data_IF_847689438992
#
_entry.id   IF_847689438992
#
_cell.length_a   1.000
_cell.length_b   1.000
_cell.length_c   1.000
_cell.angle_alpha   90.00
_cell.angle_beta   90.00
_cell.angle_gamma   90.00
#
_symmetry.space_group_name_H-M   'P 1'
#
loop_
_entity.id
_entity.type
_entity.pdbx_description
1 polymer ?
#
# COMPACT_ATOMS: atom_id res chain seq x y z
N UNK A 1 0.70 0.49 33.08
CA UNK A 1 1.63 0.70 31.89
C UNK A 1 1.32 0.76 30.54
N UNK A 2 1.55 1.58 30.39
CA UNK A 2 1.37 1.85 28.96
C UNK A 2 2.48 1.16 28.04
N UNK A 3 2.28 0.68 27.43
CA UNK A 3 3.28 -0.27 26.74
C UNK A 3 3.00 1.05 25.32
N UNK A 4 4.47 1.22 25.28
CA UNK A 4 5.09 2.31 24.23
C UNK A 4 4.77 1.16 23.04
N UNK A 5 3.99 2.21 22.30
CA UNK A 5 3.45 1.71 20.83
C UNK A 5 5.21 1.60 19.82
N UNK A 6 6.15 0.65 19.92
CA UNK A 6 7.47 0.37 18.65
C UNK A 6 6.54 1.14 17.48
N UNK A 7 7.41 2.19 16.62
CA UNK A 7 6.70 2.85 15.77
C UNK A 7 7.28 1.55 14.73
N UNK A 8 6.60 1.32 13.73
CA UNK A 8 6.98 0.60 12.45
C UNK A 8 7.75 1.29 11.78
N UNK A 9 8.54 0.54 11.12
CA UNK A 9 9.95 0.46 10.68
C UNK A 9 9.91 -0.21 9.66
N UNK A 10 9.47 0.16 7.97
CA UNK A 10 9.47 -0.11 6.89
C UNK A 10 10.50 0.95 6.52
N UNK A 11 11.63 0.45 5.90
CA UNK A 11 12.43 0.87 5.24
C UNK A 11 12.82 1.36 3.71
N UNK A 12 11.87 2.62 3.44
CA UNK A 12 11.50 2.87 2.20
C UNK A 12 13.02 3.47 1.65
N UNK A 13 13.61 3.71 0.40
CA UNK A 13 14.54 4.40 0.08
C UNK A 13 14.15 5.36 -0.14
N UNK A 14 15.28 6.34 -0.07
CA UNK A 14 15.08 7.87 -0.14
C UNK A 14 15.40 7.70 -1.36
N UNK A 15 15.00 9.24 -2.45
CA UNK A 15 15.78 9.32 -3.78
C UNK A 15 17.26 10.30 -3.26
N UNK A 16 17.94 9.90 -4.68
CA UNK A 16 19.12 10.17 -4.63
C UNK A 16 19.11 11.51 -4.64
N UNK A 17 19.87 12.31 -3.43
CA UNK A 17 20.12 13.46 -3.73
C UNK A 17 21.57 13.71 -3.68
N UNK A 18 22.33 13.62 -4.88
CA UNK A 18 24.06 13.67 -4.74
C UNK A 18 23.77 15.28 -6.13
N UNK A 19 24.07 16.44 -4.72
CA UNK A 19 24.81 17.48 -5.12
C UNK A 19 25.64 17.83 -6.53
N UNK A 20 25.42 17.62 -7.44
CA UNK A 20 25.66 17.56 -8.73
C UNK A 20 26.47 19.29 -9.11
N UNK A 21 27.75 19.13 -9.23
CA UNK A 21 28.61 20.19 -9.83
C UNK A 21 28.09 20.45 -11.27
N UNK A 22 27.50 21.95 -11.42
CA UNK A 22 27.16 23.01 -12.08
C UNK A 22 27.33 22.12 -14.19
N UNK A 23 28.42 22.15 -14.40
CA UNK A 23 28.88 21.29 -15.59
C UNK A 23 28.49 20.00 -15.94
N UNK A 24 27.77 19.34 -15.24
CA UNK A 24 27.45 17.91 -15.54
C UNK A 24 26.19 17.68 -15.69
N UNK A 25 25.26 18.59 -16.16
CA UNK A 25 23.69 18.76 -15.48
C UNK A 25 23.04 18.31 -16.84
N UNK A 26 23.40 17.88 -17.69
CA UNK A 26 22.47 16.85 -18.99
C UNK A 26 22.34 15.65 -18.67
N UNK A 27 23.47 15.33 -18.71
CA UNK A 27 23.46 13.52 -19.00
C UNK A 27 23.35 12.87 -17.42
N UNK A 28 23.84 13.96 -16.39
CA UNK A 28 24.22 13.18 -14.71
C UNK A 28 22.76 13.42 -14.27
N UNK A 29 21.76 14.02 -14.52
CA UNK A 29 20.12 14.73 -13.99
C UNK A 29 19.35 13.72 -14.37
N UNK A 30 19.86 12.68 -16.01
CA UNK A 30 18.69 12.02 -16.65
C UNK A 30 18.79 10.37 -15.61
N UNK A 31 20.22 9.90 -15.49
CA UNK A 31 20.81 9.19 -15.17
C UNK A 31 20.44 9.05 -13.59
N UNK A 32 20.18 9.83 -12.90
CA UNK A 32 19.75 10.13 -11.53
C UNK A 32 18.17 9.96 -11.36
N UNK A 33 17.30 10.86 -12.01
CA UNK A 33 16.41 10.32 -12.73
C UNK A 33 15.73 8.91 -12.62
N UNK A 34 16.21 8.62 -13.51
CA UNK A 34 15.85 7.20 -13.79
C UNK A 34 16.07 6.30 -12.75
N UNK A 35 17.35 6.41 -11.64
CA UNK A 35 17.21 5.62 -10.52
C UNK A 35 16.37 6.36 -9.55
N UNK A 36 15.94 7.41 -9.03
CA UNK A 36 14.97 7.81 -8.35
C UNK A 36 13.55 7.41 -8.95
N UNK A 37 13.53 7.22 -10.18
CA UNK A 37 12.08 6.60 -10.23
C UNK A 37 12.08 4.59 -10.13
N UNK A 38 12.78 4.39 -10.17
CA UNK A 38 13.30 2.86 -10.23
C UNK A 38 12.97 2.73 -8.50
N UNK A 39 13.76 3.69 -7.59
CA UNK A 39 13.26 3.09 -6.07
C UNK A 39 12.12 3.83 -5.69
N UNK A 40 11.52 4.19 -6.27
CA UNK A 40 10.02 5.25 -6.38
C UNK A 40 8.99 3.39 -6.77
N UNK A 41 9.39 2.87 -7.75
CA UNK A 41 8.82 1.72 -8.06
C UNK A 41 8.63 0.57 -6.92
N UNK A 42 9.94 0.15 -6.60
CA UNK A 42 10.46 -0.56 -5.34
C UNK A 42 9.43 -0.16 -4.10
N UNK A 43 9.39 1.10 -3.87
CA UNK A 43 8.60 1.88 -2.74
C UNK A 43 7.33 1.24 -2.93
N UNK A 44 6.37 1.79 -4.32
CA UNK A 44 5.14 1.22 -4.31
C UNK A 44 5.36 -0.14 -4.35
N UNK A 45 5.75 -0.75 -4.68
CA UNK A 45 5.74 -2.38 -4.81
C UNK A 45 5.75 -3.32 -2.85
N UNK A 46 6.76 -2.27 -2.62
CA UNK A 46 6.82 -2.78 -1.00
C UNK A 46 5.52 -2.49 -0.25
N UNK A 47 5.01 -1.37 -0.51
CA UNK A 47 3.90 -0.47 0.09
C UNK A 47 2.81 -1.20 -0.58
N UNK A 48 2.37 -2.16 -1.83
CA UNK A 48 1.74 -2.47 -2.30
C UNK A 48 1.68 -4.20 -1.36
N UNK A 49 2.38 -4.43 -1.23
CA UNK A 49 3.06 -6.06 -0.31
C UNK A 49 2.49 -6.16 1.11
N UNK A 50 2.63 -4.76 1.63
CA UNK A 50 2.12 -4.87 2.94
C UNK A 50 0.51 -4.72 3.10
N UNK A 51 -0.51 -3.67 2.02
CA UNK A 51 -1.61 -3.63 1.91
C UNK A 51 -2.18 -4.93 1.99
N UNK A 52 -1.32 -6.04 0.74
CA UNK A 52 -1.89 -7.25 0.67
C UNK A 52 -1.93 -8.37 1.84
N UNK A 53 -0.87 -8.02 2.88
CA UNK A 53 -0.95 -8.60 4.19
C UNK A 53 -2.03 -8.10 5.06
N UNK A 54 -2.04 -6.81 5.12
CA UNK A 54 -3.10 -6.01 5.71
C UNK A 54 -4.50 -6.55 5.24
N UNK A 55 -5.28 -6.87 3.81
CA UNK A 55 -6.16 -7.40 3.67
C UNK A 55 -6.52 -8.78 3.91
N UNK A 56 -5.22 -9.46 3.63
CA UNK A 56 -5.50 -11.35 4.50
C UNK A 56 -5.74 -11.15 5.52
N UNK A 57 -5.22 -9.93 6.84
CA UNK A 57 -5.17 -9.76 7.91
C UNK A 57 -6.95 -9.65 8.27
N UNK A 58 -7.35 -8.56 7.53
CA UNK A 58 -8.83 -8.29 7.66
C UNK A 58 -9.85 -9.48 7.30
N UNK A 59 -9.69 -10.17 5.91
CA UNK A 59 -10.49 -11.33 6.06
C UNK A 59 -10.77 -12.49 6.61
N UNK A 60 -9.27 -12.65 7.18
CA UNK A 60 -9.30 -13.70 8.64
C UNK A 60 -10.03 -13.39 9.55
N UNK A 61 -10.22 -12.26 10.16
CA UNK A 61 -10.83 -11.22 11.05
C UNK A 61 -12.28 -11.23 11.19
N UNK A 62 -12.67 -10.92 10.03
CA UNK A 62 -13.77 -10.84 9.29
C UNK A 62 -14.39 -11.92 9.28
N UNK A 63 -13.83 -13.35 9.07
CA UNK A 63 -14.61 -14.76 8.86
C UNK A 63 -14.33 -14.86 10.64
N UNK A 64 -13.32 -14.34 11.53
CA UNK A 64 -13.90 -14.94 13.14
C UNK A 64 -15.29 -13.94 13.71
N UNK A 65 -14.99 -12.48 12.91
CA UNK A 65 -16.48 -12.46 13.56
C UNK A 65 -17.83 -12.42 12.99
N UNK A 66 -17.91 -13.04 11.90
CA UNK A 66 -18.78 -13.31 10.98
C UNK A 66 -19.33 -14.95 11.41
N UNK A 67 -18.67 -15.67 12.26
CA UNK A 67 -18.58 -16.86 12.78
C UNK A 67 -19.35 -16.49 14.31
N UNK A 68 -19.03 -15.45 14.84
CA UNK A 68 -19.37 -15.14 16.11
C UNK A 68 -21.01 -14.65 15.97
N UNK A 69 -20.99 -13.48 14.51
CA UNK A 69 -22.46 -12.86 15.02
C UNK A 69 -23.40 -14.49 14.00
N UNK A 70 -22.97 -15.57 13.89
CA UNK A 70 -23.91 -16.54 13.82
C UNK A 70 -24.12 -17.19 15.38
N UNK A 71 -23.27 -17.63 15.77
CA UNK A 71 -23.24 -18.14 16.87
C UNK A 71 -24.21 -17.38 18.13
N UNK A 72 -24.33 -15.92 17.84
CA UNK A 72 -24.78 -15.26 18.60
C UNK A 72 -26.39 -15.37 18.15
N UNK A 73 -27.19 -15.42 17.17
CA UNK A 73 -28.35 -15.46 16.23
C UNK A 73 -29.19 -16.68 16.55
N UNK A 74 -29.34 -17.43 17.25
CA UNK A 74 -30.12 -17.95 18.07
C UNK A 74 -30.87 -17.79 19.74
N UNK A 75 -29.55 -16.90 20.24
CA UNK A 75 -30.37 -16.23 21.76
C UNK A 75 -30.71 -15.24 21.42
N UNK A 76 -31.42 -14.94 19.52
CA UNK A 76 -32.26 -14.17 19.76
C UNK A 76 -33.73 -14.44 19.62
N UNK A 77 -33.73 -15.83 19.54
CA UNK A 77 -35.16 -15.98 19.65
C UNK A 77 -35.43 -16.26 21.53
N UNK A 78 -37.20 -15.86 21.43
CA UNK A 78 -37.40 -16.13 23.03
C UNK A 78 -37.89 -17.49 23.66
N UNK A 79 -37.28 -18.23 22.62
CA UNK A 79 -37.08 -19.99 22.95
C UNK A 79 -36.12 -20.35 23.31
N UNK A 80 -34.68 -19.59 23.11
CA UNK A 80 -34.04 -20.00 23.21
C UNK A 80 -33.33 -21.05 24.50
N UNK A 81 -32.59 -22.09 23.93
CA UNK A 81 -32.59 -23.23 24.98
C UNK A 81 -30.94 -22.78 25.93
N UNK A 82 -31.49 -22.33 26.87
CA UNK A 82 -30.39 -21.72 27.78
C UNK A 82 -29.60 -23.36 27.95
N UNK A 83 -29.95 -24.31 28.02
CA UNK A 83 -28.79 -25.68 28.05
C UNK A 83 -27.38 -25.45 26.94
N UNK A 84 -27.67 -24.67 26.30
CA UNK A 84 -26.76 -24.54 24.69
C UNK A 84 -25.82 -23.08 24.78
N UNK A 85 -26.09 -22.29 25.93
CA UNK A 85 -25.55 -21.39 26.14
C UNK A 85 -24.66 -21.42 26.84
N UNK A 86 -23.89 -22.34 27.42
CA UNK A 86 -22.45 -22.60 27.81
C UNK A 86 -21.15 -23.25 26.81
N UNK A 87 -21.91 -23.49 25.66
CA UNK A 87 -21.61 -24.02 24.72
C UNK A 87 -21.20 -22.71 23.32
N UNK A 88 -21.93 -22.32 22.95
CA UNK A 88 -22.27 -21.04 22.46
C UNK A 88 -21.20 -19.98 23.17
N UNK A 89 -21.01 -19.57 24.02
CA UNK A 89 -20.08 -18.65 25.10
C UNK A 89 -18.75 -19.27 24.99
N UNK A 90 -18.36 -20.41 24.90
CA UNK A 90 -16.81 -21.45 24.60
C UNK A 90 -16.80 -20.77 23.43
N UNK A 91 -17.40 -21.02 22.80
CA UNK A 91 -17.27 -21.28 21.13
C UNK A 91 -16.84 -19.74 20.51
N UNK A 92 -17.38 -18.54 21.32
CA UNK A 92 -17.25 -17.00 21.38
C UNK A 92 -15.78 -16.71 21.95
N UNK A 93 -15.58 -17.43 23.19
CA UNK A 93 -14.97 -16.97 23.61
C UNK A 93 -13.02 -17.58 22.95
N UNK A 94 -13.16 -18.70 22.17
CA UNK A 94 -11.98 -19.78 21.60
C UNK A 94 -11.64 -18.55 19.83
N UNK A 95 -13.39 -17.62 19.46
CA UNK A 95 -13.06 -16.90 18.05
C UNK A 95 -12.35 -15.34 18.68
N UNK A 96 -12.71 -14.74 20.05
CA UNK A 96 -12.47 -13.57 20.34
C UNK A 96 -10.75 -14.09 20.66
N UNK A 97 -10.60 -15.08 21.45
CA UNK A 97 -9.16 -14.97 22.03
C UNK A 97 -8.24 -15.57 20.52
N UNK A 98 -8.72 -16.42 19.53
CA UNK A 98 -7.76 -16.45 18.38
C UNK A 98 -7.95 -15.15 17.42
N UNK A 99 -8.86 -14.37 17.60
CA UNK A 99 -9.04 -12.92 17.27
C UNK A 99 -7.48 -11.73 17.71
N UNK A 100 -7.76 -12.11 18.80
CA UNK A 100 -6.60 -11.33 19.86
C UNK A 100 -5.06 -11.98 19.29
N UNK A 101 -5.03 -13.19 19.05
CA UNK A 101 -4.02 -13.73 18.69
C UNK A 101 -3.37 -12.88 17.37
N UNK A 102 -4.51 -13.53 16.27
CA UNK A 102 -4.01 -13.35 15.26
C UNK A 102 -3.66 -11.46 15.04
N UNK A 103 -4.59 -10.85 15.76
CA UNK A 103 -3.87 -9.52 15.55
C UNK A 103 -2.71 -8.94 16.33
N UNK A 104 -2.41 -9.67 16.94
CA UNK A 104 -0.82 -9.55 17.71
C UNK A 104 0.18 -10.32 16.73
N UNK A 105 0.17 -11.21 16.20
CA UNK A 105 0.80 -12.22 15.62
C UNK A 105 1.18 -11.58 13.90
N UNK A 106 0.40 -11.06 13.66
CA UNK A 106 0.18 -10.87 11.93
C UNK A 106 1.47 -9.13 11.66
N UNK A 107 2.18 -10.12 11.01
CA UNK A 107 3.48 -9.38 10.63
C UNK A 107 3.99 -8.85 9.48
N UNK A 108 4.56 -7.83 8.84
CA UNK A 108 4.98 -7.64 7.40
C UNK A 108 6.07 -7.07 7.52
N UNK A 109 7.31 -8.27 7.16
CA UNK A 109 8.79 -7.77 7.24
C UNK A 109 9.34 -8.00 9.20
N UNK A 110 8.79 -8.23 9.27
CA UNK A 110 9.01 -8.41 11.08
C UNK A 110 8.33 -7.48 12.22
N UNK A 111 7.54 -6.26 11.43
CA UNK A 111 6.39 -5.07 11.69
C UNK A 111 5.07 -5.58 11.55
N UNK A 112 4.97 -5.76 13.21
CA UNK A 112 3.36 -5.99 13.71
C UNK A 112 2.15 -4.80 12.86
N UNK A 113 1.36 -5.19 11.88
CA UNK A 113 0.71 -3.98 11.05
C UNK A 113 -0.49 -3.63 11.69
N UNK A 114 -1.38 -4.46 13.15
CA UNK A 114 -2.32 -4.02 13.55
C UNK A 114 -2.42 -3.76 15.58
N UNK A 115 -1.00 -2.97 15.45
CA UNK A 115 -0.99 -2.88 17.15
C UNK A 115 -0.76 -0.96 17.23
N UNK A 116 -1.58 -0.90 15.96
CA UNK A 116 -2.07 0.34 16.16
C UNK A 116 -0.84 1.04 15.78
N UNK A 117 0.02 1.02 14.73
CA UNK A 117 1.49 2.00 14.92
C UNK A 117 0.95 2.58 13.26
N UNK A 118 0.32 2.07 12.57
CA UNK A 118 -0.23 2.48 11.06
C UNK A 118 -1.20 3.35 11.31
N UNK A 119 -1.70 3.69 12.89
CA UNK A 119 -2.69 4.89 12.91
C UNK A 119 -2.66 5.92 12.33
N UNK A 120 -3.47 6.97 12.43
CA UNK A 120 -3.32 8.05 11.91
C UNK A 120 -3.26 8.95 12.67
N UNK A 121 -3.38 8.49 14.21
CA UNK A 121 -2.94 9.32 15.53
C UNK A 121 -2.06 10.42 15.31
N UNK A 122 -2.32 11.41 16.05
CA UNK A 122 -0.86 11.76 16.51
C UNK A 122 0.32 11.99 17.72
N UNK A 123 -0.52 10.35 18.12
CA UNK A 123 0.07 9.78 19.45
C UNK A 123 1.11 8.66 18.71
N UNK A 124 0.87 8.30 17.35
CA UNK A 124 1.93 7.17 16.70
C UNK A 124 3.19 8.45 16.58
N UNK A 125 4.02 8.02 17.68
CA UNK A 125 5.81 8.05 17.40
C UNK A 125 6.52 8.57 15.89
N UNK A 126 5.93 7.92 15.11
CA UNK A 126 6.49 8.78 13.73
C UNK A 126 5.61 7.53 13.09
N UNK A 127 5.25 8.49 11.78
CA UNK A 127 4.06 8.60 10.11
C UNK A 127 4.84 8.11 9.24
N UNK A 128 4.86 6.97 8.71
CA UNK A 128 5.07 5.90 7.62
C UNK A 128 4.69 7.30 6.28
N UNK A 129 6.36 7.30 5.74
CA UNK A 129 6.30 8.25 4.47
C UNK A 129 7.08 7.41 2.85
N UNK A 130 5.66 6.81 2.29
CA UNK A 130 6.15 6.43 1.13
C UNK A 130 6.50 7.73 0.25
N UNK A 131 8.06 6.75 -0.60
CA UNK A 131 8.30 8.56 -1.17
C UNK A 131 8.23 7.56 -2.87
N UNK A 132 7.07 8.85 -3.29
CA UNK A 132 6.95 7.91 -4.91
C UNK A 132 7.32 8.77 -6.37
N UNK A 133 7.91 9.05 -6.12
CA UNK A 133 8.33 10.22 -7.03
C UNK A 133 10.08 10.09 -7.12
N UNK A 134 10.85 10.80 -8.10
CA UNK A 134 11.71 11.61 -8.47
C UNK A 134 12.71 12.49 -7.54
N UNK A 135 11.93 13.86 -7.09
CA UNK A 135 12.62 14.41 -5.63
C UNK A 135 11.92 13.99 -4.41
N UNK A 136 12.49 14.85 -3.22
CA UNK A 136 11.78 14.66 -1.94
C UNK A 136 10.96 15.26 -1.55
N UNK A 137 10.43 15.83 -2.43
CA UNK A 137 9.59 16.94 -2.48
C UNK A 137 8.27 16.67 -1.47
N UNK A 138 7.44 17.44 -0.96
CA UNK A 138 6.13 16.65 -0.26
C UNK A 138 4.80 16.62 -1.09
N UNK A 139 5.14 16.85 -2.37
CA UNK A 139 3.69 16.38 -3.27
C UNK A 139 4.50 14.76 -3.53
N UNK A 140 5.35 14.19 -3.89
CA UNK A 140 6.30 13.07 -3.90
C UNK A 140 6.13 12.19 -2.95
N UNK A 141 5.54 12.47 -1.67
CA UNK A 141 5.44 11.87 -0.30
C UNK A 141 4.15 11.39 -0.13
N UNK A 142 3.59 10.24 0.26
CA UNK A 142 2.50 9.55 0.57
C UNK A 142 2.60 9.03 2.41
N UNK A 143 1.66 9.40 2.65
CA UNK A 143 1.61 9.33 4.33
C UNK A 143 0.44 8.10 4.64
N UNK A 144 1.31 6.72 4.75
CA UNK A 144 0.26 5.64 4.92
C UNK A 144 -0.19 5.84 5.92
N UNK A 145 0.55 6.26 6.76
CA UNK A 145 -0.08 6.12 8.26
C UNK A 145 -1.73 6.80 8.11
N UNK A 146 -1.64 8.36 6.98
CA UNK A 146 -3.32 9.04 7.27
C UNK A 146 -4.03 8.09 6.27
N UNK A 147 -3.33 7.38 5.26
CA UNK A 147 -4.19 6.77 4.06
C UNK A 147 -4.74 5.47 4.56
N UNK A 148 -3.95 4.84 5.57
CA UNK A 148 -5.08 3.27 5.79
C UNK A 148 -5.23 3.70 7.00
N UNK A 149 -4.94 4.31 8.29
CA UNK A 149 -5.58 4.78 9.04
C UNK A 149 -5.82 3.26 9.99
N UNK A 150 -4.80 2.12 10.30
CA UNK A 150 -5.18 1.07 10.97
C UNK A 150 -4.78 1.47 13.02
N UNK A 151 -6.09 1.26 12.94
CA UNK A 151 -5.70 1.59 14.55
C UNK A 151 -5.25 -0.11 15.08
N UNK A 152 -4.83 0.00 16.36
CA UNK A 152 -4.68 -1.22 17.23
C UNK A 152 -6.32 -1.87 16.99
N UNK A 153 -5.87 -3.49 16.61
CA UNK A 153 -7.00 -3.98 16.55
C UNK A 153 -7.25 -5.29 17.72
N UNK A 154 -7.84 -5.38 18.35
CA UNK A 154 -8.60 -6.32 19.20
C UNK A 154 -9.82 -6.51 19.78
N UNK A 155 -10.00 -7.51 20.47
CA UNK A 155 -11.73 -7.44 20.70
C UNK A 155 -12.18 -6.62 21.84
N UNK A 156 -11.26 -5.50 22.54
CA UNK A 156 -11.29 -4.70 23.47
C UNK A 156 -11.58 -3.23 22.00
N UNK A 157 -10.81 -3.11 21.33
CA UNK A 157 -10.68 -1.70 20.68
C UNK A 157 -12.05 -2.14 19.40
N UNK A 158 -12.09 -3.20 19.11
CA UNK A 158 -13.78 -3.87 17.96
C UNK A 158 -14.98 -3.87 19.09
N UNK A 159 -14.74 -3.13 20.31
CA UNK A 159 -15.92 -3.41 21.34
C UNK A 159 -16.33 -4.55 21.45
N UNK A 160 -16.01 -5.75 21.53
CA UNK A 160 -16.45 -6.92 21.55
C UNK A 160 -16.04 -7.25 23.70
N UNK A 161 -16.13 -6.75 23.87
CA UNK A 161 -15.46 -6.96 25.40
C UNK A 161 -16.99 -8.12 25.90
N UNK A 162 -17.28 -7.55 27.07
CA UNK A 162 -18.16 -8.34 27.54
C UNK A 162 -20.04 -8.32 26.40
N UNK A 163 -20.25 -9.91 26.07
CA UNK A 163 -20.87 -10.43 25.27
C UNK A 163 -21.73 -11.41 26.22
N UNK A 164 -22.84 -10.93 26.16
CA UNK A 164 -24.19 -11.39 27.21
C UNK A 164 -25.12 -12.34 26.04
N UNK A 165 -25.69 -13.23 26.57
CA UNK A 165 -26.49 -14.32 25.81
C UNK A 165 -27.96 -14.79 26.65
N UNK A 166 -27.88 -14.62 27.45
CA UNK A 166 -28.90 -15.02 28.79
C UNK A 166 -30.63 -14.60 28.02
N UNK A 167 -30.55 -13.08 27.84
CA UNK A 167 -32.21 -12.60 26.85
C UNK A 167 -31.42 -12.52 25.69
N UNK A 168 -33.07 -12.18 24.84
CA UNK A 168 -32.95 -11.80 23.23
C UNK A 168 -32.71 -10.39 23.21
N UNK A 169 -32.36 -9.02 24.35
CA UNK A 169 -32.23 -7.58 24.31
C UNK A 169 -30.34 -8.09 24.40
N UNK A 170 -29.83 -8.92 25.39
CA UNK A 170 -28.51 -9.43 25.06
C UNK A 170 -27.87 -10.07 24.12
N UNK A 171 -28.89 -10.76 23.26
CA UNK A 171 -28.16 -11.08 22.13
C UNK A 171 -28.49 -10.51 20.97
N UNK A 172 -29.06 -9.34 21.22
CA UNK A 172 -29.56 -8.39 20.59
C UNK A 172 -28.67 -6.98 20.12
N UNK A 173 -28.11 -6.66 21.48
CA UNK A 173 -26.81 -6.14 21.94
C UNK A 173 -25.79 -6.37 21.05
N UNK A 174 -25.54 -8.32 21.63
CA UNK A 174 -24.20 -8.59 21.19
C UNK A 174 -24.22 -8.27 19.38
N UNK A 175 -25.06 -8.72 18.81
CA UNK A 175 -25.30 -8.88 17.12
C UNK A 175 -24.83 -7.21 16.88
N UNK A 176 -25.31 -6.56 17.25
CA UNK A 176 -24.58 -5.22 17.25
C UNK A 176 -23.66 -4.90 17.09
N UNK A 177 -23.17 -4.97 18.78
CA UNK A 177 -21.31 -4.96 18.43
C UNK A 177 -20.34 -5.92 17.39
N UNK A 178 -20.84 -6.97 17.29
CA UNK A 178 -20.10 -7.86 15.92
C UNK A 178 -20.01 -6.68 14.82
N UNK A 179 -21.48 -6.26 14.44
CA UNK A 179 -21.57 -5.36 13.28
C UNK A 179 -21.13 -4.58 13.09
N UNK A 180 -20.72 -3.28 14.71
CA UNK A 180 -20.04 -2.63 14.46
C UNK A 180 -18.84 -2.77 14.29
N UNK A 181 -18.11 -3.94 15.03
CA UNK A 181 -17.02 -4.80 14.84
C UNK A 181 -16.70 -4.95 13.22
N UNK A 182 -18.08 -5.54 12.10
CA UNK A 182 -17.61 -5.82 10.90
C UNK A 182 -17.52 -4.69 10.39
N UNK A 183 -18.25 -3.40 10.74
CA UNK A 183 -18.22 -2.52 9.58
C UNK A 183 -16.62 -1.39 9.77
N UNK A 184 -16.12 -1.51 11.13
CA UNK A 184 -14.54 -1.29 11.28
C UNK A 184 -13.49 -2.02 10.54
N UNK A 185 -13.84 -3.32 10.22
CA UNK A 185 -13.09 -3.93 9.27
C UNK A 185 -13.18 -3.43 7.65
N UNK A 186 -14.68 -3.71 7.64
CA UNK A 186 -15.06 -2.97 6.02
C UNK A 186 -14.49 -1.79 5.84
N UNK A 187 -14.33 -0.59 6.93
CA UNK A 187 -13.67 0.88 5.98
C UNK A 187 -12.43 0.75 5.97
N UNK A 188 -11.38 -0.49 7.11
CA UNK A 188 -10.03 -0.93 6.60
C UNK A 188 -9.88 -1.07 5.58
N UNK A 189 -10.85 -1.96 5.25
CA UNK A 189 -10.58 -2.52 3.86
C UNK A 189 -10.88 -1.45 2.53
N UNK A 190 -11.78 -1.06 3.04
CA UNK A 190 -12.21 0.29 1.89
C UNK A 190 -11.01 0.89 1.60
N UNK A 191 -10.43 1.71 2.61
CA UNK A 191 -8.90 2.39 2.94
C UNK A 191 -7.58 2.05 2.18
N UNK A 192 -7.61 0.38 2.44
CA UNK A 192 -6.85 -0.35 1.57
C UNK A 192 -6.70 -0.17 0.28
N UNK A 193 -8.16 0.01 -0.50
CA UNK A 193 -8.22 -0.85 -1.35
C UNK A 193 -7.79 0.92 -2.34
N UNK A 194 -8.33 1.63 -1.59
CA UNK A 194 -8.22 3.00 -2.08
C UNK A 194 -6.84 3.68 -2.29
N UNK A 195 -6.14 2.58 -1.12
CA UNK A 195 -4.37 3.35 -1.22
C UNK A 195 -3.95 2.60 -2.61
N UNK A 196 -4.35 0.89 -2.78
CA UNK A 196 -3.99 0.38 -3.92
C UNK A 196 -4.29 1.00 -5.05
N UNK A 197 -5.64 1.50 -5.09
CA UNK A 197 -5.86 2.15 -6.30
C UNK A 197 -5.09 3.45 -6.51
N UNK A 198 -4.59 4.46 -5.64
CA UNK A 198 -3.94 5.48 -5.57
C UNK A 198 -2.09 5.26 -6.25
N UNK A 199 -1.95 3.93 -5.94
CA UNK A 199 -0.36 3.33 -5.63
C UNK A 199 -0.05 2.30 -7.21
N UNK A 200 -1.17 1.82 -7.57
CA UNK A 200 -1.57 1.68 -8.94
C UNK A 200 -1.69 2.63 -10.42
N UNK A 201 -2.04 3.80 -9.97
CA UNK A 201 -2.02 5.05 -11.23
C UNK A 201 -0.61 5.97 -10.91
N UNK A 202 -0.10 5.88 -9.87
CA UNK A 202 1.22 6.54 -9.52
C UNK A 202 2.31 5.60 -10.07
N UNK A 203 2.47 3.89 -10.22
CA UNK A 203 2.97 2.91 -10.99
C UNK A 203 2.89 3.19 -12.12
N UNK A 204 1.93 3.10 -12.80
CA UNK A 204 1.88 3.86 -14.23
C UNK A 204 2.47 5.05 -14.53
N UNK A 205 2.26 5.77 -14.09
CA UNK A 205 2.72 7.09 -14.24
C UNK A 205 4.18 7.19 -14.25
N UNK A 206 4.94 6.74 -13.44
CA UNK A 206 6.21 6.32 -13.18
C UNK A 206 6.70 5.59 -14.77
N UNK A 207 5.85 4.45 -14.86
CA UNK A 207 6.43 3.45 -15.96
C UNK A 207 6.50 4.49 -17.21
N UNK A 208 5.25 5.15 -17.51
CA UNK A 208 5.70 6.36 -18.74
C UNK A 208 6.81 7.32 -18.63
N UNK A 209 7.21 7.55 -17.21
CA UNK A 209 7.90 8.83 -17.16
C UNK A 209 9.78 8.03 -17.48
N UNK A 210 9.84 6.75 -16.80
CA UNK A 210 10.94 5.47 -17.79
C UNK A 210 10.94 5.75 -19.06
N UNK A 211 9.54 5.39 -19.87
CA UNK A 211 9.80 4.98 -21.10
C UNK A 211 9.99 5.99 -21.76
N UNK A 212 9.68 7.46 -21.31
CA UNK A 212 10.10 8.42 -21.76
C UNK A 212 11.50 9.44 -21.93
N UNK A 213 12.22 9.02 -20.12
CA UNK A 213 13.70 9.22 -20.56
C UNK A 213 14.23 7.94 -21.47
N UNK A 214 14.27 7.12 -21.37
CA UNK A 214 14.72 5.83 -22.17
C UNK A 214 14.65 6.36 -23.63
N UNK A 215 13.46 6.67 -24.30
CA UNK A 215 13.05 7.28 -25.44
C UNK A 215 13.90 8.60 -25.64
N UNK A 216 14.24 9.63 -25.02
CA UNK A 216 15.14 10.94 -25.28
C UNK A 216 16.24 10.37 -24.86
N UNK A 217 16.64 9.34 -24.55
CA UNK A 217 18.51 8.96 -24.67
C UNK A 217 18.45 8.63 -25.95
N UNK A 218 17.71 7.45 -26.32
CA UNK A 218 17.85 6.91 -27.66
C UNK A 218 17.52 7.71 -29.20
N UNK A 219 17.04 9.38 -28.97
CA UNK A 219 16.90 10.33 -29.85
C UNK A 219 18.35 11.01 -30.50
N UNK A 220 19.42 10.99 -29.13
CA UNK A 220 20.70 11.73 -29.74
C UNK A 220 21.10 10.88 -30.96
N UNK A 221 21.19 9.26 -30.48
CA UNK A 221 22.49 8.59 -30.99
C UNK A 221 21.55 8.32 -32.84
N UNK A 222 19.93 8.25 -32.58
CA UNK A 222 19.57 8.68 -33.71
C UNK A 222 19.57 9.95 -34.97
N UNK A 223 19.41 10.68 -33.94
CA UNK A 223 19.81 12.20 -34.67
C UNK A 223 21.36 12.31 -35.34
N UNK A 224 22.79 11.60 -34.71
CA UNK A 224 23.90 11.43 -35.11
C UNK A 224 23.94 10.77 -36.08
N UNK A 225 23.49 9.39 -36.43
CA UNK A 225 23.71 8.42 -37.47
C UNK A 225 22.92 8.85 -38.50
N UNK A 226 21.41 9.56 -38.12
CA UNK A 226 20.96 10.59 -39.59
C UNK A 226 21.76 10.99 -39.96
N UNK A 227 22.47 12.02 -39.41
CA UNK A 227 23.46 13.34 -40.13
C UNK A 227 24.61 12.88 -40.50
N UNK A 228 24.92 11.56 -39.84
CA UNK A 228 26.11 10.63 -40.95
C UNK A 228 25.96 10.18 -42.18
N UNK A 229 24.67 9.58 -42.01
CA UNK A 229 23.74 9.20 -43.24
C UNK A 229 24.03 10.36 -44.19
N UNK A 230 23.51 10.99 -43.74
CA UNK A 230 23.06 12.31 -44.57
C UNK A 230 24.15 13.36 -44.88
N UNK A 231 25.79 12.75 -44.34
CA UNK A 231 26.82 13.19 -44.96
C UNK A 231 26.98 12.54 -45.88
N UNK A 232 27.13 10.92 -45.82
CA UNK A 232 27.39 9.52 -46.57
C UNK A 232 26.55 10.02 -47.90
N UNK A 233 25.30 10.11 -47.44
CA UNK A 233 24.60 10.63 -49.04
C UNK A 233 25.24 12.09 -49.58
N UNK A 234 25.62 12.96 -49.60
CA UNK A 234 25.88 14.18 -50.34
C UNK A 234 27.71 14.15 -50.53
N UNK A 235 28.00 13.21 -49.51
CA UNK A 235 29.48 13.06 -50.30
C UNK A 235 29.36 11.97 -51.35
N UNK A 236 28.21 11.22 -51.68
CA UNK A 236 27.74 10.09 -52.98
C UNK A 236 27.41 11.14 -54.04
N UNK A 237 27.36 11.86 -53.94
CA UNK A 237 26.73 12.45 -55.08
C UNK A 237 27.38 12.75 -56.21
N UNK A 238 27.61 11.53 -57.39
CA UNK A 238 28.64 11.70 -58.75
C UNK A 238 28.57 13.04 -59.20
N UNK A 239 30.01 13.96 -59.37
CA UNK A 239 30.28 15.05 -59.96
C UNK A 239 30.44 14.80 -61.62
N UNK A 240 29.30 13.85 -61.98
CA UNK A 240 29.15 13.17 -63.92
C UNK A 240 27.95 13.53 -64.35
N UNK A 241 27.55 14.51 -64.54
CA UNK A 241 26.45 14.96 -64.99
C UNK A 241 26.98 16.17 -65.29
N UNK A 242 27.91 16.49 -66.52
CA UNK A 242 28.61 18.21 -67.26
C UNK A 242 29.31 17.24 -68.03
N UNK A 243 28.95 16.98 -68.92
CA UNK A 243 29.85 16.49 -70.39
C UNK A 243 28.89 15.93 -71.27
N UNK A 244 27.55 15.91 -71.81
CA UNK A 244 27.72 15.83 -73.22
C UNK A 244 26.65 16.61 -73.89
N UNK A 245 26.51 17.78 -73.89
CA UNK A 245 25.89 18.29 -75.19
C UNK A 245 27.09 19.47 -76.04
N UNK A 246 27.52 19.23 -76.76
CA UNK A 246 28.16 19.63 -77.62
C UNK A 246 28.82 18.63 -79.06
N UNK A 247 28.16 18.63 -79.73
CA UNK A 247 28.24 18.51 -81.61
C UNK A 247 27.32 18.07 -82.57
#
# INVERSE_FOLDING_TARGET
MDQKTIPFKLDFIDPITENLDHDFLQSGSRVTDLKSLDQALHNISLAMELLEEADVAYEKIEALLAEIKQLAKPSLASNFDLSQLSTVEVKISLNKNELDKLSALIQFKGERILDGSLSASRDAEQHLYLMAGVTGSPENRINLNTGLNIPKISCKTLGLGTMLFNTPEEGFKTTMMVESALGIITRLKGRSQALKSLLHRIKRSIDVSIANHQAAESTPHSLAKAEEIFRAIHTYTPRNIREHHGK
#
